data_IF_004393023082
#
_entry.id   IF_004393023082
#
_cell.length_a   1.000
_cell.length_b   1.000
_cell.length_c   1.000
_cell.angle_alpha   90.00
_cell.angle_beta   90.00
_cell.angle_gamma   90.00
#
_symmetry.space_group_name_H-M   'P 1'
#
loop_
_entity.id
_entity.type
_entity.pdbx_description
1 polymer ?
#
# COMPACT_ATOMS: atom_id res chain seq x y z
N UNK A 1 4.47 29.36 7.23
CA UNK A 1 3.49 28.13 7.14
C UNK A 1 2.88 27.91 5.63
N UNK A 2 4.04 26.93 4.83
CA UNK A 2 3.42 26.41 3.82
C UNK A 2 1.48 25.47 3.64
N UNK A 3 0.57 26.66 3.55
CA UNK A 3 -0.33 25.83 3.18
C UNK A 3 -0.57 24.82 1.84
N UNK A 4 -0.16 23.80 1.90
CA UNK A 4 -0.32 22.55 1.27
C UNK A 4 -1.63 22.04 0.73
N UNK A 5 -1.97 22.18 0.01
CA UNK A 5 -3.48 21.47 -0.67
C UNK A 5 -3.20 20.17 -0.69
N UNK A 6 -4.27 19.24 0.79
CA UNK A 6 -4.44 18.32 0.55
C UNK A 6 -4.28 17.31 -0.29
N UNK A 7 -5.00 17.72 -1.74
CA UNK A 7 -5.04 17.14 -2.87
C UNK A 7 -4.23 16.17 -3.72
N UNK A 8 -2.79 16.54 -3.24
CA UNK A 8 -1.61 16.50 -3.92
C UNK A 8 -0.96 14.98 -3.53
N UNK A 9 -1.09 14.98 -2.08
CA UNK A 9 -0.51 13.82 -1.41
C UNK A 9 -1.58 12.56 -1.39
N UNK A 10 -0.75 11.19 -1.39
CA UNK A 10 -1.20 10.04 -1.05
C UNK A 10 -0.40 9.43 0.43
N UNK A 11 -1.29 8.73 1.31
CA UNK A 11 -0.63 8.24 2.34
C UNK A 11 -0.56 6.84 2.10
N UNK A 12 0.56 6.21 2.23
CA UNK A 12 0.72 4.22 2.37
C UNK A 12 0.79 4.20 3.79
N UNK A 13 0.34 3.22 3.76
CA UNK A 13 0.03 2.42 5.49
C UNK A 13 1.00 1.35 4.88
N UNK A 14 1.77 1.15 4.91
CA UNK A 14 3.17 -0.08 4.49
C UNK A 14 5.10 -0.02 5.31
N UNK A 15 5.30 -0.87 5.06
CA UNK A 15 6.54 -0.94 5.69
C UNK A 15 7.41 -0.05 4.75
N UNK A 16 7.85 1.26 5.26
CA UNK A 16 9.07 1.26 4.65
C UNK A 16 9.37 2.39 5.43
N UNK A 17 10.72 3.27 4.96
CA UNK A 17 11.31 4.19 6.00
C UNK A 17 11.36 5.47 4.88
N UNK A 18 10.80 6.44 5.21
CA UNK A 18 11.13 7.71 4.47
C UNK A 18 11.60 9.10 5.53
N UNK A 19 12.40 9.82 5.15
CA UNK A 19 13.06 10.76 5.74
C UNK A 19 13.62 12.01 4.75
N UNK A 20 12.71 13.52 5.14
CA UNK A 20 12.68 14.23 4.02
C UNK A 20 12.37 14.14 2.89
N UNK A 21 11.28 13.49 2.57
CA UNK A 21 10.61 12.68 1.00
C UNK A 21 12.12 11.78 0.55
N UNK A 22 12.73 11.36 1.13
CA UNK A 22 13.56 10.34 0.31
C UNK A 22 13.38 9.24 1.32
N UNK A 23 13.78 7.89 0.80
CA UNK A 23 13.72 6.34 0.95
C UNK A 23 14.61 5.97 1.58
N UNK A 24 14.66 6.03 3.03
CA UNK A 24 16.05 5.07 3.85
C UNK A 24 15.79 3.75 3.26
N UNK A 25 16.52 3.26 2.56
CA UNK A 25 16.57 2.56 1.82
C UNK A 25 16.68 0.93 3.37
N UNK A 26 16.06 -0.60 2.86
CA UNK A 26 16.26 -1.32 3.55
C UNK A 26 15.43 -2.42 3.23
N UNK A 27 14.27 -2.66 2.61
CA UNK A 27 13.94 -3.93 1.76
C UNK A 27 13.53 -3.65 0.25
N UNK A 28 14.11 -4.08 -0.43
CA UNK A 28 13.33 -3.23 -1.84
C UNK A 28 12.01 -3.57 -2.25
N UNK A 29 11.28 -4.68 -2.07
CA UNK A 29 10.14 -4.95 -2.14
C UNK A 29 9.02 -3.90 -1.76
N UNK A 30 9.55 -3.04 -0.20
CA UNK A 30 8.85 -2.14 0.53
C UNK A 30 9.25 -1.07 -0.08
N UNK A 31 10.57 -0.87 -0.58
CA UNK A 31 10.92 0.40 -1.12
C UNK A 31 10.29 0.98 -2.23
N UNK A 32 9.50 -0.11 -3.31
CA UNK A 32 8.98 0.11 -4.34
C UNK A 32 7.84 0.64 -4.15
N UNK A 33 6.88 0.44 -3.22
CA UNK A 33 6.02 1.28 -2.90
C UNK A 33 6.23 2.73 -3.00
N UNK A 34 7.55 3.44 -2.47
CA UNK A 34 7.36 4.53 -2.46
C UNK A 34 7.67 5.03 -4.23
N UNK A 35 7.99 4.37 -4.94
CA UNK A 35 8.79 4.65 -6.33
C UNK A 35 7.22 4.49 -7.28
N UNK A 36 7.08 3.09 -7.12
CA UNK A 36 5.71 2.97 -7.94
C UNK A 36 4.50 3.64 -7.65
N UNK A 37 4.09 4.19 -6.71
CA UNK A 37 2.71 4.82 -6.53
C UNK A 37 3.65 6.68 -6.64
N UNK A 38 4.56 7.12 -6.51
CA UNK A 38 4.66 8.31 -6.70
C UNK A 38 4.98 8.51 -8.26
N UNK A 39 5.42 7.41 -9.22
CA UNK A 39 5.46 7.45 -10.20
C UNK A 39 3.82 7.38 -11.00
N UNK A 40 3.34 6.20 -10.90
CA UNK A 40 2.01 6.27 -11.25
C UNK A 40 1.39 7.84 -11.04
N UNK A 41 1.07 8.13 -9.74
CA UNK A 41 0.18 9.14 -9.50
C UNK A 41 0.61 10.68 -9.55
N UNK A 42 2.02 10.51 -10.16
CA UNK A 42 2.54 12.06 -9.74
C UNK A 42 2.25 13.16 -8.69
N UNK A 43 2.05 12.14 -7.58
CA UNK A 43 1.84 12.88 -6.44
C UNK A 43 2.60 12.70 -5.00
N UNK A 44 2.79 13.53 -4.15
CA UNK A 44 3.39 13.02 -3.29
C UNK A 44 3.24 12.65 -2.19
N UNK A 45 4.22 11.48 -1.59
CA UNK A 45 3.91 10.27 -1.07
C UNK A 45 4.44 10.48 0.39
N UNK A 46 3.21 9.99 1.67
CA UNK A 46 3.74 10.26 3.01
C UNK A 46 3.57 8.72 3.39
N UNK A 47 3.89 8.22 4.20
CA UNK A 47 4.11 7.06 4.66
C UNK A 47 2.86 7.51 6.01
N UNK A 48 2.16 6.42 6.19
CA UNK A 48 1.32 6.63 7.33
C UNK A 48 2.30 6.48 8.65
N UNK A 49 3.32 6.06 8.94
CA UNK A 49 3.87 6.09 9.63
C UNK A 49 4.68 7.58 10.51
N UNK A 50 4.91 8.23 9.90
CA UNK A 50 6.04 9.37 10.27
C UNK A 50 5.25 10.50 10.60
N UNK A 51 4.11 10.61 10.39
CA UNK A 51 3.23 11.41 11.68
C UNK A 51 1.67 11.21 12.15
N UNK A 52 1.53 11.79 12.79
CA UNK A 52 0.45 11.15 14.20
C UNK A 52 -1.12 11.71 13.29
N UNK A 53 -0.70 13.00 12.56
CA UNK A 53 -1.93 13.53 11.95
C UNK A 53 -2.45 12.91 10.76
N UNK A 54 -2.07 11.72 10.56
CA UNK A 54 -2.15 10.99 8.98
C UNK A 54 -3.38 9.96 9.56
N UNK A 55 -2.85 9.40 10.76
CA UNK A 55 -3.33 8.57 11.75
C UNK A 55 -5.33 8.42 11.31
N UNK A 56 -5.65 9.48 11.03
CA UNK A 56 -7.23 9.51 10.55
C UNK A 56 -7.40 9.93 9.24
N UNK A 57 -6.60 9.78 7.93
CA UNK A 57 -7.20 9.85 7.12
C UNK A 57 -6.77 8.80 6.17
N UNK A 58 -7.58 8.57 4.89
CA UNK A 58 -7.48 7.65 4.19
C UNK A 58 -6.25 7.04 3.80
N UNK A 59 -5.84 5.87 3.71
CA UNK A 59 -4.05 4.85 3.58
C UNK A 59 -4.38 4.06 2.67
N UNK A 60 -3.39 4.07 2.07
CA UNK A 60 -3.32 3.02 1.10
C UNK A 60 -2.17 1.87 1.27
N UNK A 61 -2.52 0.67 1.08
CA UNK A 61 -1.93 -0.93 1.11
C UNK A 61 -1.63 -0.92 -0.29
N UNK A 62 -0.64 -1.13 -0.77
CA UNK A 62 -0.11 -1.49 -2.05
C UNK A 62 0.79 -2.86 -2.07
N UNK A 63 2.00 -2.84 -1.70
CA UNK A 63 2.65 -3.87 -1.68
C UNK A 63 3.02 -4.46 -1.01
N UNK A 64 3.14 -5.47 -0.60
CA UNK A 64 3.44 -6.62 0.72
C UNK A 64 2.41 -7.63 1.25
N UNK A 65 3.11 -8.21 2.03
CA UNK A 65 2.09 -9.29 3.09
C UNK A 65 1.60 -8.69 4.74
N UNK A 66 0.96 -7.38 4.26
CA UNK A 66 1.24 -6.30 5.62
C UNK A 66 0.24 -6.55 6.13
N UNK A 67 -1.45 -6.92 5.41
CA UNK A 67 -2.91 -6.71 5.41
C UNK A 67 -2.84 -7.36 7.10
N UNK A 68 -2.52 -8.66 7.40
CA UNK A 68 -3.23 -9.15 8.94
C UNK A 68 -2.28 -8.26 10.20
N UNK A 69 -1.39 -7.28 10.18
CA UNK A 69 -0.96 -6.45 11.00
C UNK A 69 -1.04 -4.84 11.00
N UNK A 70 -1.01 -4.32 9.79
CA UNK A 70 -1.28 -2.69 9.39
C UNK A 70 -2.58 -2.37 9.23
N UNK A 71 -3.20 -3.19 9.03
CA UNK A 71 -4.58 -2.42 8.71
C UNK A 71 -5.51 -1.96 9.55
N UNK A 72 -6.32 -0.71 9.35
CA UNK A 72 -6.95 -0.51 10.20
C UNK A 72 -8.43 0.83 9.51
N UNK A 73 -9.21 1.30 9.98
CA UNK A 73 -10.71 1.09 9.74
C UNK A 73 -10.01 2.70 8.16
N UNK A 74 -9.52 3.25 7.88
CA UNK A 74 -9.18 4.06 7.12
C UNK A 74 -8.78 3.33 6.12
N UNK A 75 -7.78 2.03 5.73
CA UNK A 75 -7.28 1.55 5.09
C UNK A 75 -8.03 1.48 3.35
N UNK A 76 -7.19 1.56 2.69
CA UNK A 76 -7.84 1.39 1.49
C UNK A 76 -6.62 0.43 0.73
N UNK A 77 -7.46 -0.85 0.53
CA UNK A 77 -6.12 -1.86 -0.10
C UNK A 77 -6.30 -2.26 -1.50
N UNK A 78 -5.26 -2.16 -2.24
CA UNK A 78 -4.76 -2.12 -3.51
C UNK A 78 -3.77 -3.03 -3.67
N UNK A 79 -3.99 -4.48 -3.80
CA UNK A 79 -3.04 -5.23 -4.09
C UNK A 79 -1.63 -5.84 -3.24
N UNK A 80 -2.47 -5.58 -1.80
CA UNK A 80 -1.58 -6.32 -0.32
C UNK A 80 -1.83 -7.65 -0.22
N UNK A 81 -1.53 -8.13 0.86
CA UNK A 81 -1.62 -9.66 0.80
C UNK A 81 -1.30 -9.53 2.47
N UNK A 82 -1.81 -11.08 2.82
CA UNK A 82 -1.58 -11.52 4.55
C UNK A 82 -0.89 -12.76 4.60
N UNK A 83 0.39 -12.32 5.54
CA UNK A 83 1.06 -13.41 5.49
C UNK A 83 0.69 -14.55 6.49
N UNK A 84 -0.28 -13.75 7.58
CA UNK A 84 -0.83 -14.82 8.64
C UNK A 84 -1.79 -14.57 8.49
N UNK A 85 -2.72 -15.95 8.07
CA UNK A 85 -3.93 -15.64 7.53
C UNK A 85 -5.00 -16.16 9.17
N UNK A 86 -4.13 -16.71 10.03
CA UNK A 86 -4.88 -17.24 11.51
C UNK A 86 -4.94 -16.40 12.30
N UNK A 87 -4.14 -15.37 11.92
CA UNK A 87 -4.57 -13.76 12.82
C UNK A 87 -5.83 -13.04 12.40
N UNK A 88 -6.59 -12.69 13.49
CA UNK A 88 -7.48 -12.21 12.96
C UNK A 88 -7.43 -10.18 12.49
N UNK A 89 -8.41 -10.08 11.68
CA UNK A 89 -7.54 -9.04 11.19
C UNK A 89 -7.79 -7.91 12.02
N UNK A 90 -6.71 -6.96 12.56
CA UNK A 90 -6.99 -5.94 13.28
C UNK A 90 -8.26 -4.94 12.91
N UNK A 91 -8.63 -4.36 11.95
CA UNK A 91 -9.64 -3.84 11.38
C UNK A 91 -10.34 -3.95 10.40
N UNK A 92 -11.95 -4.07 10.09
CA UNK A 92 -12.68 -3.76 8.94
C UNK A 92 -11.79 -2.53 7.82
N UNK A 93 -11.57 -2.70 6.50
CA UNK A 93 -10.40 -1.98 6.10
C UNK A 93 -11.43 -0.71 5.14
N UNK A 94 -11.47 0.38 5.16
CA UNK A 94 -12.85 1.25 4.48
C UNK A 94 -13.05 1.07 3.31
N UNK A 95 -12.29 -0.05 2.22
CA UNK A 95 -12.23 -0.21 0.82
C UNK A 95 -11.11 -1.32 0.82
N UNK A 96 -11.79 -2.50 -0.32
CA UNK A 96 -10.58 -3.11 -0.56
C UNK A 96 -11.20 -3.02 -2.29
N UNK A 97 -9.89 -2.57 -3.03
CA UNK A 97 -9.93 -2.06 -4.71
C UNK A 97 -9.22 -3.42 -5.53
N UNK A 98 -7.98 -4.02 -5.05
CA UNK A 98 -7.59 -5.66 -5.29
C UNK A 98 -6.48 -5.76 -4.04
N UNK A 99 -6.62 -7.43 -4.09
CA UNK A 99 -5.45 -8.02 -3.14
C UNK A 99 -4.97 -8.48 -4.31
N UNK A 100 -3.59 -9.24 -3.24
CA UNK A 100 -2.17 -9.91 -4.34
C UNK A 100 -2.95 -11.23 -4.92
N UNK A 101 -4.35 -11.83 -4.59
CA UNK A 101 -4.54 -13.48 -4.46
C UNK A 101 -5.51 -14.01 -4.07
N UNK A 102 -6.36 -15.32 -4.22
CA UNK A 102 -7.17 -16.04 -3.99
C UNK A 102 -7.08 -15.90 -2.55
N UNK A 103 -5.87 -16.29 -1.76
CA UNK A 103 -5.59 -16.68 -0.36
C UNK A 103 -5.86 -15.32 0.29
N UNK A 104 -5.46 -14.17 0.02
CA UNK A 104 -6.01 -13.18 0.60
C UNK A 104 -7.81 -12.57 0.64
N UNK A 105 -8.17 -12.85 -0.52
CA UNK A 105 -9.57 -12.89 -0.80
C UNK A 105 -10.11 -13.71 0.06
N UNK A 106 -10.13 -15.10 0.20
CA UNK A 106 -10.79 -16.05 1.28
C UNK A 106 -10.63 -15.49 2.46
N UNK A 107 -9.44 -14.97 3.27
CA UNK A 107 -8.97 -14.14 4.31
C UNK A 107 -9.85 -12.98 4.59
N UNK A 108 -9.94 -11.98 3.70
CA UNK A 108 -10.93 -10.88 4.30
C UNK A 108 -12.24 -11.20 4.25
N UNK A 109 -12.47 -11.93 3.33
CA UNK A 109 -14.11 -12.63 3.33
C UNK A 109 -14.70 -13.39 4.85
N UNK A 110 -13.64 -14.43 5.12
CA UNK A 110 -13.70 -14.58 6.37
C UNK A 110 -13.65 -13.76 7.15
N UNK A 111 -13.32 -13.08 7.51
CA UNK A 111 -13.48 -11.47 8.58
C UNK A 111 -14.64 -10.82 8.19
N UNK A 112 -15.46 -11.13 7.45
CA UNK A 112 -16.35 -10.44 7.40
C UNK A 112 -16.08 -9.05 5.93
N UNK A 113 -15.55 -9.17 5.41
CA UNK A 113 -14.57 -7.98 4.71
C UNK A 113 -15.48 -8.06 2.92
N UNK A 114 -15.77 -7.26 2.47
CA UNK A 114 -15.96 -7.34 1.27
C UNK A 114 -14.93 -7.28 0.18
N UNK A 115 -14.62 -8.35 -0.65
CA UNK A 115 -13.09 -7.96 -1.18
C UNK A 115 -13.68 -8.86 -3.27
N UNK A 116 -13.60 -7.62 -3.96
CA UNK A 116 -13.90 -7.97 -5.45
C UNK A 116 -12.66 -9.24 -6.10
N UNK A 117 -12.86 -9.92 -6.67
CA UNK A 117 -11.84 -10.76 -7.39
C UNK A 117 -11.43 -10.03 -8.13
N UNK A 118 -10.60 -9.14 -8.01
CA UNK A 118 -9.30 -8.29 -8.27
C UNK A 118 -8.10 -9.10 -7.64
N UNK A 119 -7.22 -9.20 -8.66
CA UNK A 119 -5.84 -9.82 -8.42
C UNK A 119 -5.05 -9.36 -8.69
N UNK A 120 -3.65 -8.89 -8.06
CA UNK A 120 -2.65 -9.03 -8.56
C UNK A 120 -1.03 -8.02 -7.56
N UNK A 121 -0.58 -8.47 -7.87
CA UNK A 121 0.61 -7.47 -6.77
C UNK A 121 1.10 -6.38 -7.44
N UNK A 122 0.88 -4.37 -7.42
CA UNK A 122 1.11 -3.67 -8.17
C UNK A 122 2.83 -3.86 -8.38
N UNK A 123 3.69 -4.57 -7.88
CA UNK A 123 5.02 -4.48 -8.72
C UNK A 123 5.07 -4.93 -9.60
N UNK A 124 3.85 -5.68 -10.48
CA UNK A 124 4.06 -6.72 -11.76
C UNK A 124 4.21 -5.09 -12.78
N UNK A 125 3.48 -4.04 -12.04
CA UNK A 125 3.31 -2.59 -13.28
C UNK A 125 4.63 -1.84 -13.55
N UNK A 126 5.74 -2.55 -12.43
CA UNK A 126 7.35 -1.84 -12.48
C UNK A 126 7.95 -2.09 -14.13
N UNK A 127 7.51 -2.80 -14.59
CA UNK A 127 8.11 -2.05 -16.50
C UNK A 127 7.20 -1.20 -17.15
N UNK A 128 5.87 -0.63 -16.68
CA UNK A 128 5.71 0.31 -17.19
C UNK A 128 6.61 1.80 -16.95
N UNK A 129 7.15 2.04 -15.69
CA UNK A 129 7.96 2.86 -15.14
C UNK A 129 9.50 2.66 -15.13
N UNK A 130 9.51 1.47 -14.98
CA UNK A 130 11.39 1.32 -15.39
C UNK A 130 11.29 0.02 -16.76
N UNK A 131 11.20 0.16 -17.42
CA UNK A 131 11.00 -0.54 -18.69
C UNK A 131 12.66 -1.19 -18.60
N UNK A 132 12.73 -2.92 -18.45
CA UNK A 132 14.13 -3.30 -18.56
C UNK A 132 14.82 -3.35 -19.98
N UNK A 133 16.50 -2.82 -19.64
CA UNK A 133 17.01 -2.62 -20.97
C UNK A 133 16.93 -3.68 -21.79
N UNK A 134 16.77 -3.22 -23.05
CA UNK A 134 16.52 -4.39 -24.18
C UNK A 134 17.77 -5.02 -24.27
N UNK A 135 17.87 -6.42 -24.12
CA UNK A 135 19.34 -7.17 -24.51
C UNK A 135 19.30 -7.36 -26.13
N UNK A 136 20.05 -6.71 -26.84
CA UNK A 136 20.21 -7.00 -27.70
C UNK A 136 20.95 -8.74 -28.24
#
# INVERSE_FOLDING_TARGET
>A
MLLHKKADEIVLNVSMNLLCNKVFHSNIGDDINYYLIKELSHKRILNYWDFFNLRKQPNFMVIGSIIGWMTNKDSIIWGSGVREPDNPLPAIPRKVLAVRGPLTRKYLISQGVECPEIYGDPALLLPKIYPPPICE
#
